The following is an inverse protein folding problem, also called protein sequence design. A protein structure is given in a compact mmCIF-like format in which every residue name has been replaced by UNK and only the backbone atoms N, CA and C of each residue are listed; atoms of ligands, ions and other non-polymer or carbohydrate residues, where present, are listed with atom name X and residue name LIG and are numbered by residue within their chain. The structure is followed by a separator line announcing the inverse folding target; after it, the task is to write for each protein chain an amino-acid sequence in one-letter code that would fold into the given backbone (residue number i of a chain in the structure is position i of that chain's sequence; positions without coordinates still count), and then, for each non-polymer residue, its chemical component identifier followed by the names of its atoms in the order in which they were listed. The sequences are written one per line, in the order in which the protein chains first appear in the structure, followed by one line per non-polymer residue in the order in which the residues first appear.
data_IF_638525858874
#
_entry.id   IF_638525858874
#
_cell.length_a   1.000
_cell.length_b   1.000
_cell.length_c   1.000
_cell.angle_alpha   90.00
_cell.angle_beta   90.00
_cell.angle_gamma   90.00
#
_symmetry.space_group_name_H-M   'P 1'
#
loop_
_entity.id
_entity.type
_entity.pdbx_description
1 polymer ?
#
# COMPACT_ATOMS: atom_id res chain seq x y z
N UNK A 1 23.33 -9.74 7.81
CA UNK A 1 23.61 -8.32 7.19
C UNK A 1 22.36 -7.86 6.55
N UNK A 2 21.83 -6.85 6.45
CA UNK A 2 20.70 -6.27 5.92
C UNK A 2 20.74 -5.39 4.54
N UNK A 3 20.40 -6.18 3.81
CA UNK A 3 20.70 -5.52 2.03
C UNK A 3 19.64 -5.28 1.72
N UNK A 4 19.24 -3.88 1.20
CA UNK A 4 17.72 -3.16 0.41
C UNK A 4 18.15 -3.17 -1.04
N UNK A 5 17.77 -3.47 -1.30
CA UNK A 5 17.67 -3.74 -3.35
C UNK A 5 17.00 -2.59 -3.94
N UNK A 6 17.16 -1.20 -4.29
CA UNK A 6 16.24 -0.55 -4.66
C UNK A 6 16.31 -1.15 -5.84
N UNK A 7 14.62 -0.90 -6.81
CA UNK A 7 14.30 -1.71 -8.61
C UNK A 7 13.81 0.10 -9.11
N UNK A 8 14.30 0.48 -9.53
CA UNK A 8 13.05 1.22 -10.51
C UNK A 8 12.85 0.67 -12.23
N UNK A 9 11.91 0.34 -12.26
CA UNK A 9 10.85 0.01 -13.85
C UNK A 9 9.72 0.71 -13.83
N UNK A 10 9.04 0.34 -15.37
CA UNK A 10 7.91 1.09 -15.54
C UNK A 10 6.93 0.06 -15.49
N UNK A 11 7.04 -1.06 -14.96
CA UNK A 11 5.89 -1.85 -14.51
C UNK A 11 5.63 -1.72 -13.02
N UNK A 12 6.84 -1.41 -11.85
CA UNK A 12 6.60 -1.82 -10.45
C UNK A 12 6.52 -0.05 -10.51
N UNK A 13 7.53 0.50 -10.67
CA UNK A 13 8.06 2.09 -10.37
C UNK A 13 9.15 1.80 -9.52
N UNK A 14 9.82 2.61 -8.97
CA UNK A 14 10.86 2.37 -7.87
C UNK A 14 10.10 1.22 -6.43
N UNK A 15 11.40 0.73 -6.73
CA UNK A 15 10.53 -0.14 -5.33
C UNK A 15 12.27 -0.77 -4.37
N UNK A 16 11.93 -0.33 -3.82
CA UNK A 16 13.23 -0.80 -2.52
C UNK A 16 12.44 -2.19 -1.51
N UNK A 17 13.50 -3.29 -1.86
CA UNK A 17 12.98 -4.72 -0.96
C UNK A 17 14.06 -4.77 -0.38
N UNK A 18 13.83 -5.46 1.20
CA UNK A 18 14.89 -5.51 2.54
C UNK A 18 15.13 -7.22 2.13
N UNK A 19 16.07 -7.54 2.52
CA UNK A 19 16.44 -8.90 2.79
C UNK A 19 16.37 -9.31 3.84
N UNK A 20 15.61 -8.44 5.01
CA UNK A 20 15.11 -8.81 6.47
C UNK A 20 14.46 -7.49 7.00
N UNK A 21 13.39 -7.52 7.94
CA UNK A 21 12.90 -6.12 8.10
C UNK A 21 13.78 -5.35 9.05
N UNK A 22 13.82 -4.02 9.06
CA UNK A 22 14.75 -3.55 10.08
C UNK A 22 13.51 -2.59 9.99
N UNK A 23 13.53 -1.57 11.51
CA UNK A 23 12.47 -0.60 11.68
C UNK A 23 12.89 0.55 11.14
N UNK A 24 14.44 0.99 11.11
CA UNK A 24 15.43 1.84 11.13
C UNK A 24 15.32 2.23 8.97
N UNK A 25 15.73 0.96 8.75
CA UNK A 25 15.72 1.28 7.08
C UNK A 25 14.43 1.90 6.64
N UNK A 26 13.18 1.17 7.45
CA UNK A 26 11.79 1.58 6.90
C UNK A 26 11.93 2.94 6.64
N UNK A 27 11.47 3.23 8.12
CA UNK A 27 11.85 4.74 8.76
C UNK A 27 12.34 5.86 8.36
N UNK A 28 13.58 5.32 7.68
CA UNK A 28 14.63 5.77 6.36
C UNK A 28 13.73 6.03 4.97
N UNK A 29 13.37 4.91 4.78
CA UNK A 29 12.87 5.30 3.44
C UNK A 29 11.44 5.87 3.41
N UNK A 30 10.71 5.76 4.36
CA UNK A 30 9.69 6.41 4.63
C UNK A 30 10.24 7.87 4.91
N UNK A 31 10.93 8.75 5.04
CA UNK A 31 11.16 9.91 5.50
C UNK A 31 11.84 10.34 4.00
N UNK A 32 11.96 9.70 3.14
CA UNK A 32 12.24 9.82 1.23
C UNK A 32 11.53 9.39 0.62
N UNK A 33 10.10 9.79 1.25
CA UNK A 33 8.68 9.36 0.23
C UNK A 33 8.27 7.97 0.02
N UNK A 34 9.02 6.91 0.16
CA UNK A 34 8.79 5.73 0.00
C UNK A 34 7.44 5.31 1.40
N UNK A 35 6.52 4.37 0.59
CA UNK A 35 5.47 3.66 1.31
C UNK A 35 5.22 2.14 1.82
N UNK A 36 5.42 1.65 2.08
CA UNK A 36 5.13 -0.22 2.55
C UNK A 36 4.03 -0.51 1.56
N UNK A 37 3.74 -1.21 0.69
CA UNK A 37 3.04 -1.55 -0.15
C UNK A 37 3.02 -3.08 -0.16
N UNK A 38 2.09 -3.46 0.20
CA UNK A 38 1.58 -4.96 0.11
C UNK A 38 0.71 -5.49 -0.84
N UNK A 39 0.79 -4.64 -2.47
CA UNK A 39 0.78 -5.36 -3.40
C UNK A 39 2.46 -5.80 -3.57
N UNK A 40 3.25 -5.24 -3.35
CA UNK A 40 4.36 -4.96 -3.52
C UNK A 40 5.53 -6.02 -2.57
N UNK A 41 4.79 -6.16 -0.94
CA UNK A 41 5.31 -6.72 -0.09
C UNK A 41 6.88 -6.09 -0.31
N UNK A 42 6.86 -4.52 -0.31
CA UNK A 42 8.18 -3.74 -0.11
C UNK A 42 7.68 -2.13 -0.14
N UNK A 43 8.59 -1.53 -0.12
CA UNK A 43 8.59 -0.21 0.27
C UNK A 43 9.01 0.44 -1.59
N UNK A 44 7.48 0.87 -1.84
CA UNK A 44 7.46 1.76 -3.19
C UNK A 44 7.39 3.42 -3.20
N UNK A 45 7.80 3.65 -4.33
CA UNK A 45 7.76 5.41 -4.13
C UNK A 45 6.49 5.41 -5.15
N UNK A 46 5.44 5.82 -4.57
CA UNK A 46 3.83 6.36 -5.30
C UNK A 46 4.29 6.65 -6.20
N UNK A 47 3.83 6.42 -7.70
CA UNK A 47 3.45 6.80 -8.72
C UNK A 47 4.92 7.43 -9.75
N UNK A 48 6.08 6.32 -9.30
CA UNK A 48 7.17 6.69 -10.30
C UNK A 48 6.82 5.44 -11.59
N UNK A 49 6.15 4.77 -11.54
CA UNK A 49 5.81 3.65 -12.87
C UNK A 49 5.55 4.96 -14.26
N UNK A 50 5.03 6.34 -14.18
CA UNK A 50 4.50 7.02 -14.94
C UNK A 50 5.61 7.93 -15.38
N UNK A 51 6.67 8.23 -13.83
CA UNK A 51 7.72 9.32 -14.10
C UNK A 51 8.98 8.50 -14.56
N UNK A 52 9.87 9.06 -15.08
CA UNK A 52 11.29 9.13 -15.06
C UNK A 52 12.20 8.74 -13.97
N UNK A 53 13.04 8.05 -13.53
CA UNK A 53 13.53 7.19 -12.44
C UNK A 53 14.36 8.93 -11.88
N UNK A 54 13.91 9.00 -10.27
CA UNK A 54 14.27 10.41 -9.72
C UNK A 54 16.01 10.03 -9.04
N UNK A 55 16.83 10.13 -9.65
CA UNK A 55 18.13 9.82 -9.30
C UNK A 55 18.27 10.58 -7.96
N UNK A 56 17.65 11.99 -7.84
CA UNK A 56 18.63 12.54 -6.68
C UNK A 56 17.66 12.02 -5.29
N UNK A 57 16.15 11.85 -5.35
CA UNK A 57 15.69 11.38 -3.73
C UNK A 57 16.46 10.12 -3.68
N UNK A 58 16.30 9.29 -4.87
CA UNK A 58 16.72 7.86 -4.33
C UNK A 58 18.35 7.94 -4.10
N UNK A 59 19.03 8.64 -4.75
CA UNK A 59 20.50 8.91 -4.17
C UNK A 59 20.44 9.18 -3.27
N UNK A 60 20.11 10.15 -2.34
CA UNK A 60 19.57 10.93 -0.76
C UNK A 60 19.25 9.67 0.30
N UNK A 61 18.17 8.80 -0.15
CA UNK A 61 18.17 7.56 0.21
C UNK A 61 19.33 6.71 0.50
N UNK A 62 19.98 6.35 -0.66
CA UNK A 62 20.65 5.42 -0.55
C UNK A 62 22.04 6.03 0.45
N UNK A 63 22.11 6.78 0.10
CA UNK A 63 23.13 7.30 0.70
C UNK A 63 23.48 7.50 2.75
N UNK A 64 22.21 7.82 2.54
CA UNK A 64 21.33 7.76 4.37
C UNK A 64 21.41 6.62 4.94
N UNK A 65 21.11 5.41 4.11
CA UNK A 65 20.85 4.44 4.23
C UNK A 65 22.21 3.78 4.30
N UNK A 66 23.08 3.52 3.25
CA UNK A 66 24.79 3.48 3.20
C UNK A 66 25.43 4.03 4.54
N UNK A 67 25.17 5.42 5.06
CA UNK A 67 25.94 6.14 5.94
C UNK A 67 25.39 5.49 7.45
N UNK A 68 24.75 4.53 7.42
CA UNK A 68 24.08 4.01 8.65
C UNK A 68 24.70 2.37 8.88
N UNK A 69 25.69 1.85 7.42
CA UNK A 69 25.82 0.74 7.94
C UNK A 69 24.91 -0.14 6.71
N UNK A 70 24.20 0.14 6.23
CA UNK A 70 23.52 -0.68 5.19
C UNK A 70 24.05 -1.44 4.12
N UNK A 71 23.90 -2.13 3.32
CA UNK A 71 24.30 -2.64 2.20
C UNK A 71 23.04 -1.98 1.09
N UNK A 72 23.53 -0.90 0.17
CA UNK A 72 22.07 -0.53 -0.89
C UNK A 72 22.63 -0.86 -1.99
N UNK A 73 22.37 -1.65 -3.20
CA UNK A 73 21.99 -1.96 -4.46
C UNK A 73 20.96 -1.30 -5.10
N UNK A 74 21.15 -0.82 -6.24
CA UNK A 74 20.37 0.05 -7.24
C UNK A 74 20.72 0.05 -8.57
N UNK A 75 18.98 -0.88 -9.00
CA UNK A 75 19.34 -1.32 -10.06
C UNK A 75 18.08 -0.49 -11.04
N UNK A 76 18.48 0.25 -11.83
CA UNK A 76 17.65 0.96 -13.19
C UNK A 76 17.36 0.29 -14.25
N UNK A 77 16.04 -0.32 -14.70
CA UNK A 77 15.70 -0.90 -16.04
C UNK A 77 14.56 0.24 -16.60
N UNK A 78 14.87 0.88 -17.57
CA UNK A 78 14.20 2.00 -18.26
C UNK A 78 13.51 1.62 -19.62
N UNK A 79 13.87 0.04 -20.33
CA UNK A 79 13.85 -0.27 -21.50
C UNK A 79 12.49 -0.76 -21.68
N UNK A 80 11.76 -1.01 -21.30
CA UNK A 80 10.29 -2.02 -20.97
C UNK A 80 9.14 -0.37 -21.58
N UNK A 81 7.94 -0.96 -21.68
CA UNK A 81 7.05 -0.25 -21.76
C UNK A 81 6.04 1.10 -21.37
N UNK A 82 5.29 1.66 -21.92
CA UNK A 82 4.56 2.75 -21.23
C UNK A 82 3.85 2.39 -20.17
N UNK A 83 3.90 2.86 -19.39
CA UNK A 83 3.46 2.48 -17.82
C UNK A 83 1.91 2.14 -17.64
N UNK A 84 1.45 1.09 -17.40
CA UNK A 84 -0.17 1.27 -16.68
C UNK A 84 -0.42 1.53 -16.08
N UNK A 85 -1.08 2.83 -16.23
CA UNK A 85 -2.01 3.41 -15.37
C UNK A 85 -2.90 2.98 -14.10
N UNK A 86 -3.50 1.74 -15.25
CA UNK A 86 -4.33 1.43 -14.01
C UNK A 86 -3.82 0.27 -13.02
N UNK A 87 -2.60 -0.42 -13.58
CA UNK A 87 -1.95 -0.99 -11.96
C UNK A 87 -1.47 -0.20 -11.24
N UNK A 88 -1.12 1.40 -10.96
CA UNK A 88 -0.89 1.99 -9.77
C UNK A 88 -2.28 1.85 -9.25
N UNK A 89 -3.43 1.98 -9.84
CA UNK A 89 -4.20 2.27 -9.14
C UNK A 89 -5.27 1.32 -8.32
N UNK A 90 -4.82 0.16 -9.50
CA UNK A 90 -4.98 -1.20 -8.85
C UNK A 90 -4.25 -1.45 -7.12
N UNK A 91 -3.11 -1.48 -7.28
CA UNK A 91 -2.23 -1.32 -6.31
C UNK A 91 -2.30 -0.43 -5.50
N UNK A 92 -2.54 1.03 -5.74
CA UNK A 92 -3.25 1.86 -4.28
C UNK A 92 -4.60 1.37 -3.76
N UNK A 93 -5.57 1.16 -4.45
CA UNK A 93 -6.60 0.23 -4.02
C UNK A 93 -6.71 -0.57 -3.18
N UNK A 94 -5.67 -1.77 -3.60
CA UNK A 94 -5.26 -2.89 -2.54
C UNK A 94 -4.79 -2.45 -1.66
N UNK A 95 -3.78 -1.75 -1.27
CA UNK A 95 -3.31 -1.36 -0.18
C UNK A 95 -4.16 -0.31 1.09
N UNK A 96 -5.15 1.01 0.03
CA UNK A 96 -6.60 0.68 0.86
C UNK A 96 -7.48 -0.36 1.61
N UNK A 97 -7.25 -1.30 0.80
CA UNK A 97 -8.33 -2.56 1.41
C UNK A 97 -7.78 -3.09 2.42
N UNK A 98 -6.96 -3.21 2.42
CA UNK A 98 -5.84 -4.50 3.46
C UNK A 98 -5.45 -3.02 4.79
N UNK A 99 -5.90 -1.96 4.79
CA UNK A 99 -5.89 -1.21 5.70
C UNK A 99 -7.31 -0.83 6.31
N UNK A 100 -8.42 -0.61 5.44
CA UNK A 100 -9.25 -1.30 5.54
C UNK A 100 -9.69 -2.19 6.46
N UNK A 101 -9.49 -3.33 6.01
CA UNK A 101 -9.46 -4.68 6.63
C UNK A 101 -8.82 -4.84 8.13
N UNK A 102 -7.51 -4.16 8.30
CA UNK A 102 -7.11 -3.67 9.41
C UNK A 102 -8.11 -3.18 10.60
N UNK A 103 -8.46 -1.98 9.89
CA UNK A 103 -9.26 -1.10 10.71
C UNK A 103 -10.62 -1.37 11.07
N UNK A 104 -11.50 -2.10 10.31
CA UNK A 104 -12.25 -3.52 10.63
C UNK A 104 -12.01 -4.41 11.60
N UNK A 105 -10.73 -5.02 11.68
CA UNK A 105 -10.61 -5.51 12.74
C UNK A 105 -10.14 -5.47 13.77
N UNK A 106 -9.72 -4.32 13.64
CA UNK A 106 -9.15 -3.76 15.31
C UNK A 106 -10.30 -3.08 16.20
N UNK A 107 -11.69 -2.41 15.03
CA UNK A 107 -12.70 -2.03 15.57
C UNK A 107 -13.41 -2.98 15.96
N UNK A 108 -13.48 -4.44 15.60
CA UNK A 108 -14.16 -5.72 16.18
C UNK A 108 -13.54 -6.05 17.41
N UNK A 109 -12.30 -5.68 17.49
CA UNK A 109 -11.54 -6.19 18.90
C UNK A 109 -11.85 -4.98 20.27
N UNK A 110 -12.00 -3.83 19.53
CA UNK A 110 -12.40 -2.95 20.77
C UNK A 110 -13.69 -3.13 21.18
N UNK A 111 -14.43 -3.52 20.36
CA UNK A 111 -16.28 -3.58 20.47
C UNK A 111 -16.47 -4.68 21.26
N UNK A 112 -15.13 -5.81 21.20
CA UNK A 112 -14.83 -6.76 22.22
C UNK A 112 -14.77 -6.59 23.67
N UNK A 113 -13.19 -5.95 23.70
CA UNK A 113 -12.71 -5.84 24.57
C UNK A 113 -13.17 -4.60 25.20
N UNK A 114 -13.69 -3.91 24.62
CA UNK A 114 -13.62 -1.76 25.19
C UNK A 114 -14.86 -1.71 24.74
N UNK A 115 -16.12 -2.24 24.69
CA UNK A 115 -17.22 -1.91 23.82
C UNK A 115 -17.75 -0.79 24.48
N UNK A 116 -17.67 0.02 25.68
CA UNK A 116 -18.03 1.25 26.85
C UNK A 116 -17.04 2.68 26.25
N UNK A 117 -15.80 2.21 25.70
CA UNK A 117 -14.96 3.22 25.09
C UNK A 117 -15.32 3.56 23.60
N UNK A 118 -16.03 2.79 22.97
CA UNK A 118 -16.49 3.39 21.50
C UNK A 118 -17.83 4.18 21.67
N UNK A 119 -16.83 5.32 20.89
CA UNK A 119 -17.97 6.53 21.15
C UNK A 119 -18.89 6.28 19.56
N UNK A 120 -20.00 6.79 19.33
CA UNK A 120 -21.02 6.75 18.03
C UNK A 120 -19.61 7.30 16.92
N UNK A 121 -19.31 8.62 17.12
CA UNK A 121 -18.41 9.23 16.69
C UNK A 121 -17.36 8.41 16.25
N UNK A 122 -16.85 7.96 16.84
CA UNK A 122 -15.69 6.66 16.55
C UNK A 122 -16.08 5.46 15.89
N UNK A 123 -17.36 5.39 15.72
CA UNK A 123 -17.85 4.21 14.82
C UNK A 123 -18.39 4.64 13.63
N UNK A 124 -18.77 6.02 13.29
CA UNK A 124 -18.93 6.48 12.54
C UNK A 124 -17.85 7.15 11.32
N UNK A 125 -16.62 7.64 12.17
CA UNK A 125 -15.27 7.82 11.52
C UNK A 125 -14.96 6.12 10.74
N UNK A 126 -15.13 5.13 11.72
CA UNK A 126 -14.39 3.87 11.30
C UNK A 126 -15.69 2.94 9.82
N UNK A 127 -17.11 3.45 10.37
CA UNK A 127 -17.53 2.61 8.93
C UNK A 127 -16.90 4.06 7.64
N UNK A 128 -17.14 4.87 7.91
CA UNK A 128 -17.35 6.39 6.88
C UNK A 128 -15.73 5.59 6.17
N UNK A 129 -14.47 5.21 6.51
CA UNK A 129 -13.56 4.72 5.80
C UNK A 129 -13.66 4.27 4.99
N UNK A 130 -14.47 2.76 5.57
CA UNK A 130 -14.70 1.50 5.04
C UNK A 130 -15.31 1.34 3.53
N UNK A 131 -16.62 2.36 3.57
CA UNK A 131 -17.46 3.22 3.11
C UNK A 131 -16.47 3.75 1.79
N UNK A 132 -15.79 4.47 1.89
CA UNK A 132 -14.87 5.61 0.97
C UNK A 132 -14.13 4.65 0.27
N UNK A 133 -13.65 3.39 0.97
CA UNK A 133 -12.87 2.43 0.33
C UNK A 133 -13.83 1.56 -0.95
N UNK A 134 -14.73 1.02 -0.03
CA UNK A 134 -15.54 0.48 -1.24
C UNK A 134 -15.91 1.30 -2.65
N UNK A 135 -16.23 2.48 -1.99
CA UNK A 135 -16.94 3.37 -3.39
C UNK A 135 -15.50 3.52 -4.21
N UNK A 136 -14.49 3.49 -3.58
CA UNK A 136 -13.11 3.53 -4.46
C UNK A 136 -13.52 2.36 -6.07
N UNK A 137 -13.33 1.04 -4.97
CA UNK A 137 -14.01 -0.11 -5.66
C UNK A 137 -14.88 -0.59 -6.53
N UNK A 138 -15.95 0.35 -6.52
CA UNK A 138 -17.28 0.20 -7.14
C UNK A 138 -16.69 1.12 -8.29
N UNK A 139 -15.98 2.29 -8.40
CA UNK A 139 -15.52 3.08 -9.25
C UNK A 139 -14.96 2.79 -10.43
N UNK A 140 -13.75 1.92 -9.83
CA UNK A 140 -12.87 1.25 -10.59
C UNK A 140 -13.41 -0.35 -10.95
N UNK A 141 -14.50 -0.73 -11.03
CA UNK A 141 -14.93 -1.63 -10.92
C UNK A 141 -15.76 -1.28 -12.40
N UNK A 142 -16.44 -0.24 -11.94
CA UNK A 142 -17.29 -0.24 -12.98
C UNK A 142 -16.45 0.22 -14.56
N UNK A 143 -15.21 1.12 -14.59
CA UNK A 143 -14.52 1.48 -15.49
C UNK A 143 -13.94 0.15 -16.07
N UNK A 144 -13.73 -0.58 -15.52
CA UNK A 144 -12.39 -2.05 -15.86
C UNK A 144 -13.11 -3.31 -15.95
N UNK A 145 -14.54 -3.57 -15.39
CA UNK A 145 -15.05 -4.69 -15.31
C UNK A 145 -15.10 -5.63 -13.40
N UNK A 146 -16.12 -6.27 -13.22
CA UNK A 146 -16.06 -7.10 -12.08
C UNK A 146 -15.13 -8.08 -12.37
N UNK A 147 -15.08 -8.87 -13.51
CA UNK A 147 -14.31 -10.36 -13.71
C UNK A 147 -12.72 -10.37 -13.79
N UNK A 148 -12.37 -8.93 -13.82
CA UNK A 148 -10.60 -8.66 -13.37
C UNK A 148 -10.26 -9.31 -12.14
N UNK A 149 -9.64 -10.69 -11.83
CA UNK A 149 -8.98 -11.14 -10.77
C UNK A 149 -8.63 -10.32 -10.14
N UNK A 150 -8.31 -9.08 -9.73
CA UNK A 150 -7.63 -8.08 -8.77
C UNK A 150 -8.42 -7.27 -8.01
N UNK A 151 -9.48 -7.28 -8.92
CA UNK A 151 -11.18 -6.20 -8.44
C UNK A 151 -11.76 -7.44 -7.76
N UNK A 152 -12.02 -8.36 -8.18
CA UNK A 152 -12.62 -9.91 -7.17
C UNK A 152 -11.47 -10.31 -5.88
N UNK A 153 -10.69 -9.94 -5.99
CA UNK A 153 -9.58 -10.07 -4.84
C UNK A 153 -9.47 -8.75 -3.45
N UNK A 154 -9.77 -7.80 -4.21
CA UNK A 154 -10.00 -6.69 -3.38
C UNK A 154 -11.72 -6.21 -2.92
N UNK A 155 -12.26 -6.73 -3.91
CA UNK A 155 -13.56 -6.98 -3.07
C UNK A 155 -14.04 -8.05 -2.14
N UNK A 156 -13.03 -9.30 -2.29
CA UNK A 156 -13.16 -10.16 -1.35
C UNK A 156 -12.46 -9.06 0.18
N UNK A 157 -11.51 -9.01 0.62
CA UNK A 157 -10.24 -8.23 1.28
C UNK A 157 -11.87 -6.91 2.06
N UNK A 158 -12.41 -6.15 0.96
CA UNK A 158 -13.06 -5.04 1.60
C UNK A 158 -14.45 -5.33 2.45
N UNK A 159 -15.20 -6.61 1.63
CA UNK A 159 -16.21 -7.14 2.13
C UNK A 159 -16.04 -7.68 3.68
N UNK A 160 -14.74 -8.08 4.00
CA UNK A 160 -14.38 -8.13 5.31
C UNK A 160 -14.16 -7.57 6.46
N UNK A 161 -13.90 -6.01 5.71
CA UNK A 161 -13.86 -5.06 6.43
C UNK A 161 -15.06 -4.16 6.91
N UNK A 162 -15.97 -4.57 5.53
CA UNK A 162 -16.90 -3.97 5.98
C UNK A 162 -18.04 -4.92 6.61
N UNK A 163 -18.07 -6.35 6.74
CA UNK A 163 -18.94 -7.08 7.87
C UNK A 163 -17.99 -6.37 9.06
N UNK A 164 -17.01 -6.11 9.76
CA UNK A 164 -16.28 -5.92 10.40
C UNK A 164 -16.84 -4.94 11.03
N UNK A 165 -16.89 -3.90 10.15
CA UNK A 165 -17.30 -2.56 11.07
C UNK A 165 -18.92 -2.66 11.21
N UNK A 166 -19.82 -3.56 10.93
CA UNK A 166 -21.21 -3.93 10.95
C UNK A 166 -21.90 -3.01 9.82
N UNK A 167 -21.17 -3.17 9.03
CA UNK A 167 -22.46 -3.19 7.74
C UNK A 167 -22.50 -4.68 7.41
N UNK A 168 -23.80 -4.43 6.61
CA UNK A 168 -24.92 -5.66 5.69
C UNK A 168 -23.40 -6.47 4.64
N UNK A 169 -23.04 -7.46 4.58
CA UNK A 169 -22.38 -7.91 3.73
C UNK A 169 -23.78 -7.97 2.19
N UNK A 170 -22.78 -7.19 1.15
CA UNK A 170 -22.89 -7.58 -0.04
C UNK A 170 -22.22 -8.53 -1.33
#
# INVERSE_FOLDING_TARGET
MITTTITHDKVNGTVARLSDSHRWVGSTLERYGFTWSRAHQAYILPGTRTWAFDPYRVGRATHQLRRNGFTVRVDVDNTTPEADPIADELDRLLDIAYTAQRLGAAFQRDQRDRADEITERHRIEVQGAVTAACDRLYRLAERLGWDLPEILHINFVLNDAWVAVGLPPF
#
